data_IF_702613790655
#
_entry.id   IF_702613790655
#
_cell.length_a   1.000
_cell.length_b   1.000
_cell.length_c   1.000
_cell.angle_alpha   90.00
_cell.angle_beta   90.00
_cell.angle_gamma   90.00
#
_symmetry.space_group_name_H-M   'P 1'
#
loop_
_entity.id
_entity.type
_entity.pdbx_description
1 polymer ?
#
# COMPACT_ATOMS: atom_id res chain seq x y z
N UNK A 1 -37.37 -11.29 40.93
CA UNK A 1 -37.85 -11.87 41.68
C UNK A 1 -39.47 -12.95 40.92
N UNK A 2 -39.59 -13.44 41.78
CA UNK A 2 -40.21 -14.74 41.07
C UNK A 2 -41.40 -14.58 40.53
N UNK A 3 -42.08 -14.83 39.42
CA UNK A 3 -43.52 -14.53 38.26
C UNK A 3 -43.95 -16.25 39.03
N UNK A 4 -44.43 -16.45 40.32
CA UNK A 4 -45.28 -17.62 40.07
C UNK A 4 -46.21 -17.25 41.28
N UNK A 5 -46.99 -16.68 41.17
CA UNK A 5 -48.79 -16.57 41.85
C UNK A 5 -49.67 -15.74 41.18
N UNK A 6 -50.24 -16.29 39.99
CA UNK A 6 -51.75 -16.52 39.56
C UNK A 6 -51.90 -17.55 38.85
N UNK A 7 -53.09 -18.08 39.40
CA UNK A 7 -53.97 -19.41 38.65
C UNK A 7 -53.91 -20.51 39.23
N UNK A 8 -54.56 -21.06 39.42
CA UNK A 8 -54.44 -22.62 40.14
C UNK A 8 -55.20 -23.51 38.66
N UNK A 9 -54.43 -24.88 38.52
CA UNK A 9 -55.41 -25.91 37.69
C UNK A 9 -55.81 -24.95 35.65
N UNK A 10 -54.31 -25.79 35.43
CA UNK A 10 -54.12 -26.19 34.27
C UNK A 10 -53.46 -27.52 33.96
N UNK A 11 -54.39 -28.85 33.15
CA UNK A 11 -53.73 -29.64 33.35
C UNK A 11 -52.35 -30.02 32.39
N UNK A 12 -51.38 -30.70 33.03
CA UNK A 12 -50.04 -30.58 32.45
C UNK A 12 -49.43 -31.42 31.30
N UNK A 13 -50.20 -31.61 30.28
CA UNK A 13 -50.23 -31.46 28.97
C UNK A 13 -49.91 -30.57 28.22
N UNK A 14 -49.50 -29.30 28.41
CA UNK A 14 -49.44 -27.99 27.82
C UNK A 14 -47.85 -27.57 27.59
N UNK A 15 -47.33 -28.42 28.31
CA UNK A 15 -45.98 -27.81 28.92
C UNK A 15 -45.19 -28.41 27.96
N UNK A 16 -45.53 -29.97 27.49
CA UNK A 16 -44.58 -30.73 26.79
C UNK A 16 -44.65 -30.22 25.33
N UNK A 17 -45.64 -29.49 24.79
CA UNK A 17 -45.85 -28.76 23.32
C UNK A 17 -45.41 -27.39 23.37
N UNK A 18 -45.41 -26.67 24.67
CA UNK A 18 -44.74 -25.89 24.73
C UNK A 18 -43.28 -25.44 24.71
N UNK A 19 -42.10 -26.77 25.50
CA UNK A 19 -41.11 -27.06 25.36
C UNK A 19 -40.67 -27.81 24.06
N UNK A 20 -41.50 -28.54 23.59
CA UNK A 20 -41.12 -29.03 22.25
C UNK A 20 -41.35 -27.64 21.07
N UNK A 21 -42.39 -26.53 20.95
CA UNK A 21 -42.09 -25.53 20.43
C UNK A 21 -40.60 -24.57 20.61
N UNK A 22 -40.77 -24.47 21.62
CA UNK A 22 -39.05 -23.82 22.58
C UNK A 22 -37.61 -24.41 21.88
N UNK A 23 -37.66 -25.84 22.14
CA UNK A 23 -36.57 -26.66 21.45
C UNK A 23 -36.84 -26.03 19.78
N UNK A 24 -38.05 -26.53 18.91
CA UNK A 24 -38.17 -26.11 18.25
C UNK A 24 -37.52 -24.80 17.54
N UNK A 25 -37.68 -23.83 17.99
CA UNK A 25 -37.51 -22.51 18.42
C UNK A 25 -36.13 -22.15 18.44
N UNK A 26 -35.53 -22.72 19.15
CA UNK A 26 -34.10 -22.48 19.44
C UNK A 26 -33.57 -23.46 18.30
N UNK A 27 -33.55 -24.58 17.80
CA UNK A 27 -33.33 -25.42 16.80
C UNK A 27 -33.25 -24.66 15.19
N UNK A 28 -34.17 -24.01 15.52
CA UNK A 28 -35.03 -23.84 13.99
C UNK A 28 -34.14 -22.33 14.01
N UNK A 29 -33.99 -21.47 15.24
CA UNK A 29 -33.19 -19.99 15.19
C UNK A 29 -31.87 -20.37 14.92
N UNK A 30 -31.05 -21.44 15.84
CA UNK A 30 -29.90 -22.13 15.21
C UNK A 30 -29.88 -22.27 13.95
N UNK A 31 -30.20 -23.01 13.42
CA UNK A 31 -30.15 -23.56 11.56
C UNK A 31 -30.50 -22.66 10.70
N UNK A 32 -31.65 -20.99 10.66
CA UNK A 32 -31.21 -20.01 10.65
C UNK A 32 -30.30 -19.42 10.49
N UNK A 33 -29.96 -19.25 11.77
CA UNK A 33 -28.65 -18.87 12.34
C UNK A 33 -27.32 -18.97 11.46
N UNK A 34 -27.38 -20.17 11.02
CA UNK A 34 -26.52 -20.95 10.82
C UNK A 34 -26.42 -21.29 9.17
N UNK A 35 -27.53 -20.57 8.27
CA UNK A 35 -27.50 -20.72 7.02
C UNK A 35 -27.25 -19.37 6.72
N UNK A 36 -28.20 -18.48 7.61
CA UNK A 36 -27.62 -16.76 7.64
C UNK A 36 -26.44 -16.50 7.34
N UNK A 37 -25.59 -16.84 8.64
CA UNK A 37 -24.31 -17.23 8.72
C UNK A 37 -23.32 -17.77 7.19
N UNK A 38 -23.62 -19.02 7.19
CA UNK A 38 -23.22 -19.76 5.93
C UNK A 38 -23.12 -18.91 4.66
N UNK A 39 -24.51 -18.73 4.34
CA UNK A 39 -24.62 -17.48 3.46
C UNK A 39 -23.98 -15.75 3.26
N UNK A 40 -23.86 -15.46 4.88
CA UNK A 40 -23.08 -14.16 4.83
C UNK A 40 -21.35 -14.71 4.63
N UNK A 41 -20.86 -15.66 4.85
CA UNK A 41 -19.57 -16.01 4.92
C UNK A 41 -19.10 -16.66 3.98
N UNK A 42 -20.28 -17.08 2.63
CA UNK A 42 -19.25 -17.70 1.36
C UNK A 42 -19.22 -16.52 0.48
N UNK A 43 -17.64 -16.60 0.47
CA UNK A 43 -16.53 -15.75 -0.38
C UNK A 43 -17.06 -15.63 -1.73
N UNK A 44 -18.30 -16.25 -2.78
CA UNK A 44 -18.42 -16.22 -3.80
C UNK A 44 -19.19 -14.61 -4.09
N UNK A 45 -20.06 -14.41 -3.14
CA UNK A 45 -21.27 -12.85 -2.91
C UNK A 45 -20.46 -12.30 -1.87
N UNK A 46 -19.28 -12.12 -1.83
CA UNK A 46 -18.90 -10.77 -1.50
C UNK A 46 -18.13 -10.10 -2.18
N UNK A 47 -18.50 -8.99 -2.55
CA UNK A 47 -17.76 -7.78 -3.08
C UNK A 47 -16.47 -7.04 -3.29
N UNK A 48 -15.98 -6.04 -3.85
CA UNK A 48 -14.44 -5.85 -3.12
C UNK A 48 -14.94 -4.45 -2.56
N UNK A 49 -14.24 -4.25 -1.91
CA UNK A 49 -14.51 -2.60 -1.42
C UNK A 49 -14.77 -1.29 -1.74
N UNK A 50 -15.37 -1.30 -3.18
CA UNK A 50 -15.50 -0.27 -4.04
C UNK A 50 -17.35 -0.81 -3.66
N UNK A 51 -17.39 -2.05 -4.08
CA UNK A 51 -18.59 -1.98 -4.41
C UNK A 51 -19.31 -2.63 -3.28
N UNK A 52 -18.90 -2.68 -2.24
CA UNK A 52 -19.11 -2.48 -0.48
C UNK A 52 -19.93 -0.94 0.18
N UNK A 53 -18.74 0.00 -0.60
CA UNK A 53 -18.80 1.24 -0.36
C UNK A 53 -19.94 1.59 -0.88
N UNK A 54 -20.43 1.02 -2.06
CA UNK A 54 -21.62 1.57 -2.48
C UNK A 54 -22.75 0.67 -2.41
N UNK A 55 -22.70 -0.27 -1.53
CA UNK A 55 -23.98 -0.74 -1.19
C UNK A 55 -24.60 -0.40 -0.07
N UNK A 56 -26.25 -0.66 0.19
CA UNK A 56 -27.20 -0.11 1.35
C UNK A 56 -26.32 -0.32 2.54
N UNK A 57 -26.14 0.02 3.65
CA UNK A 57 -25.68 -0.52 4.73
C UNK A 57 -26.03 -1.43 5.86
N UNK A 58 -27.52 -1.15 5.30
CA UNK A 58 -28.39 -2.77 5.81
C UNK A 58 -28.07 -3.78 5.07
N UNK A 59 -27.35 -4.11 3.53
CA UNK A 59 -26.60 -5.02 3.19
C UNK A 59 -25.80 -5.81 3.99
N UNK A 60 -24.76 -5.18 4.77
CA UNK A 60 -23.42 -5.58 5.48
C UNK A 60 -23.92 -6.06 6.53
N UNK A 61 -22.96 -7.09 6.66
CA UNK A 61 -23.13 -8.12 7.76
C UNK A 61 -22.91 -6.89 9.28
N UNK A 62 -23.98 -7.43 10.47
CA UNK A 62 -24.29 -6.63 11.55
C UNK A 62 -22.93 -6.43 12.27
N UNK A 63 -22.00 -7.48 12.81
CA UNK A 63 -20.82 -7.79 13.11
C UNK A 63 -19.85 -6.36 12.29
N UNK A 64 -20.19 -5.98 10.82
CA UNK A 64 -19.14 -4.81 10.20
C UNK A 64 -19.90 -3.91 10.23
N UNK A 65 -21.18 -3.83 10.41
CA UNK A 65 -21.97 -2.46 10.63
C UNK A 65 -21.94 -1.76 12.04
N UNK A 66 -21.74 -2.76 13.00
CA UNK A 66 -21.11 -2.18 14.44
C UNK A 66 -19.38 -1.88 14.25
N UNK A 67 -18.78 -2.58 13.61
CA UNK A 67 -17.53 -2.03 13.54
C UNK A 67 -17.42 -0.73 13.19
N UNK A 68 -16.57 0.11 14.00
CA UNK A 68 -15.92 1.93 14.14
C UNK A 68 -15.01 1.16 12.94
N UNK A 69 -13.71 0.60 13.45
CA UNK A 69 -12.69 0.29 12.33
C UNK A 69 -13.13 -0.54 10.94
N UNK A 70 -14.06 -1.14 10.74
CA UNK A 70 -14.39 -1.96 9.71
C UNK A 70 -15.04 -0.36 8.93
N UNK A 71 -15.97 0.38 9.18
CA UNK A 71 -17.11 1.37 8.82
C UNK A 71 -16.01 2.92 8.27
N UNK A 72 -14.39 2.96 9.02
CA UNK A 72 -13.78 3.72 8.65
C UNK A 72 -13.02 3.25 7.73
N UNK A 73 -12.58 1.90 7.43
CA UNK A 73 -11.41 1.57 6.30
C UNK A 73 -12.63 1.18 5.71
N UNK A 74 -13.99 1.20 5.28
CA UNK A 74 -14.73 1.14 4.30
C UNK A 74 -15.17 2.22 3.33
N UNK A 75 -14.94 3.70 4.67
CA UNK A 75 -14.77 4.86 4.18
C UNK A 75 -13.52 5.32 3.74
N UNK A 76 -12.84 4.92 4.21
CA UNK A 76 -11.38 5.60 3.68
C UNK A 76 -10.93 4.44 2.55
N UNK A 77 -10.57 3.62 2.32
CA UNK A 77 -10.52 2.61 1.27
C UNK A 77 -11.33 2.82 -0.19
N UNK A 78 -13.30 2.44 0.23
CA UNK A 78 -13.98 2.35 -0.40
C UNK A 78 -13.91 2.91 -1.66
N UNK A 79 -13.54 4.21 -1.85
CA UNK A 79 -13.18 5.51 -2.48
C UNK A 79 -12.48 5.07 -4.06
N UNK A 80 -11.98 4.08 -3.39
CA UNK A 80 -10.38 3.74 -4.34
C UNK A 80 -10.95 2.59 -5.64
N UNK A 81 -10.83 2.08 -7.23
CA UNK A 81 -11.44 1.59 -8.07
C UNK A 81 -10.80 0.38 -7.30
N UNK A 82 -11.18 -0.57 -6.38
CA UNK A 82 -10.80 -1.83 -6.47
C UNK A 82 -11.42 -3.08 -7.61
N UNK A 83 -12.09 -2.66 -8.16
CA UNK A 83 -12.41 -3.69 -9.37
C UNK A 83 -11.41 -3.53 -10.85
N UNK A 84 -10.64 -2.08 -10.84
CA UNK A 84 -9.53 -2.31 -11.61
C UNK A 84 -8.11 -2.62 -11.44
N UNK A 85 -8.30 -2.98 -10.03
CA UNK A 85 -6.72 -3.06 -9.28
C UNK A 85 -5.96 -4.29 -10.15
N UNK A 86 -4.55 -4.09 -10.40
CA UNK A 86 -4.13 -5.34 -10.73
C UNK A 86 -3.57 -6.30 -10.37
N UNK A 87 -4.53 -7.62 -10.61
CA UNK A 87 -4.01 -8.54 -10.14
C UNK A 87 -2.72 -9.51 -10.25
N UNK A 88 -2.89 -10.41 -9.66
CA UNK A 88 -1.39 -11.53 -10.30
C UNK A 88 -1.72 -12.01 -11.19
N UNK A 89 -0.39 -12.00 -12.86
CA UNK A 89 -1.10 -12.73 -13.69
C UNK A 89 -1.23 -13.83 -13.42
N UNK A 90 -2.39 -14.72 -14.34
CA UNK A 90 -2.93 -15.78 -14.58
C UNK A 90 -2.55 -17.02 -15.59
N UNK A 91 -1.27 -15.59 -16.32
CA UNK A 91 -0.45 -17.14 -17.34
C UNK A 91 0.28 -17.72 -16.96
N UNK A 92 0.69 -17.61 -15.64
CA UNK A 92 1.60 -19.27 -14.92
C UNK A 92 0.80 -19.91 -13.99
N UNK A 93 0.68 -20.87 -14.20
CA UNK A 93 -0.33 -21.72 -13.48
C UNK A 93 0.91 -22.02 -11.98
N UNK A 94 0.21 -21.59 -11.07
CA UNK A 94 0.46 -21.82 -9.37
C UNK A 94 0.25 -23.27 -9.27
N UNK A 95 0.88 -23.87 -8.78
CA UNK A 95 0.44 -25.46 -8.35
C UNK A 95 0.07 -24.98 -6.14
N UNK A 96 -1.34 -25.53 -6.42
CA UNK A 96 -2.07 -25.16 -5.28
C UNK A 96 -3.49 -24.66 -4.80
N UNK A 97 -4.03 -24.51 -3.83
CA UNK A 97 -5.08 -23.62 -3.61
C UNK A 97 -4.82 -21.79 -4.52
N UNK A 98 -5.73 -21.94 -5.04
CA UNK A 98 -6.07 -20.24 -5.68
C UNK A 98 -5.69 -19.22 -4.63
N UNK A 99 -4.17 -18.32 -4.45
CA UNK A 99 -4.15 -17.68 -3.32
C UNK A 99 -5.22 -16.33 -3.49
N UNK A 100 -4.71 -15.77 -2.53
CA UNK A 100 -6.04 -14.75 -1.84
C UNK A 100 -5.34 -13.43 -2.92
N UNK A 101 -6.34 -12.44 -3.50
CA UNK A 101 -6.40 -11.35 -4.24
C UNK A 101 -5.10 -10.44 -3.23
N UNK A 102 -4.61 -9.94 -4.75
CA UNK A 102 -3.50 -8.87 -4.10
C UNK A 102 -4.39 -7.69 -3.69
N UNK A 103 -5.17 -7.51 -3.74
CA UNK A 103 -5.55 -6.13 -3.41
C UNK A 103 -6.50 -6.14 -1.82
N UNK A 104 -6.51 -7.48 -1.07
CA UNK A 104 -6.74 -7.70 0.15
C UNK A 104 -5.12 -7.35 0.97
N UNK A 105 -4.11 -7.67 -0.14
CA UNK A 105 -2.72 -7.44 0.85
C UNK A 105 -2.59 -5.91 0.65
N UNK A 106 -2.80 -5.11 -0.39
CA UNK A 106 -2.77 -3.90 -1.09
C UNK A 106 -3.57 -2.97 0.42
N UNK A 107 -4.76 -3.41 0.60
CA UNK A 107 -5.43 -2.61 1.41
C UNK A 107 -4.70 -2.75 3.09
N UNK A 108 -4.19 -4.20 3.30
CA UNK A 108 -4.16 -4.33 4.49
C UNK A 108 -2.66 -3.34 4.51
N UNK A 109 -1.54 -3.32 3.63
CA UNK A 109 -0.65 -2.20 3.81
C UNK A 109 -0.75 -0.88 4.10
N UNK A 110 -1.82 -0.43 3.01
CA UNK A 110 -2.87 0.72 3.54
C UNK A 110 -3.11 0.91 4.64
N UNK A 111 -3.66 0.03 5.25
CA UNK A 111 -4.24 0.06 6.59
C UNK A 111 -2.59 -0.21 8.13
N UNK A 112 -1.81 -0.73 7.35
CA UNK A 112 -0.63 -0.70 8.13
C UNK A 112 0.08 0.70 8.23
N UNK A 113 0.31 1.08 6.68
CA UNK A 113 0.85 2.39 6.99
C UNK A 113 -0.43 3.86 7.50
N UNK A 114 -1.73 3.37 7.94
CA UNK A 114 -2.23 4.70 8.30
C UNK A 114 -2.27 4.23 9.99
N UNK A 115 -2.51 3.13 10.38
CA UNK A 115 -1.82 3.17 11.65
C UNK A 115 -0.66 3.13 12.41
N UNK A 116 0.39 3.20 11.52
CA UNK A 116 2.03 3.45 11.76
C UNK A 116 2.29 2.20 12.40
N UNK A 117 2.26 0.85 12.18
CA UNK A 117 2.84 -0.14 12.44
C UNK A 117 3.83 -0.61 11.56
N UNK A 118 5.25 -0.45 12.28
CA UNK A 118 6.81 -0.68 11.57
C UNK A 118 6.65 -2.36 11.40
N UNK A 119 5.82 -3.23 11.94
CA UNK A 119 6.05 -4.57 11.64
C UNK A 119 5.07 -5.62 11.10
N UNK A 120 5.24 -6.32 10.81
CA UNK A 120 4.21 -7.50 10.33
C UNK A 120 3.34 -8.42 11.73
N UNK A 121 3.63 -8.24 12.75
CA UNK A 121 3.51 -9.14 13.68
C UNK A 121 2.52 -8.08 14.33
N UNK A 122 2.39 -7.02 13.98
CA UNK A 122 1.54 -5.82 15.09
C UNK A 122 0.80 -5.65 13.90
N UNK A 123 0.70 -5.87 12.66
CA UNK A 123 -0.52 -5.79 11.55
C UNK A 123 -1.63 -6.97 12.09
N UNK A 124 -1.06 -8.14 11.52
CA UNK A 124 -1.58 -9.60 12.72
C UNK A 124 -2.16 -9.31 13.50
N UNK A 125 -1.89 -9.39 14.65
CA UNK A 125 -2.65 -8.75 15.95
C UNK A 125 -3.41 -8.03 15.49
N UNK A 126 -3.62 -6.90 15.53
CA UNK A 126 -4.52 -6.24 14.80
C UNK A 126 -5.84 -6.41 14.02
N UNK A 127 -5.28 -7.82 13.10
CA UNK A 127 -6.29 -7.88 12.12
C UNK A 127 -7.28 -9.20 13.32
N UNK A 128 -6.07 -10.04 13.94
CA UNK A 128 -6.98 -10.95 14.97
C UNK A 128 -7.69 -10.46 16.03
N UNK A 129 -7.81 -8.56 16.52
CA UNK A 129 -8.31 -7.96 17.32
C UNK A 129 -9.56 -7.92 16.90
N UNK A 130 -9.25 -7.76 15.33
CA UNK A 130 -10.78 -6.94 14.36
C UNK A 130 -10.97 -7.81 13.22
N UNK A 131 -12.21 -8.85 13.58
CA UNK A 131 -13.23 -9.96 13.02
C UNK A 131 -13.91 -8.87 11.67
N UNK A 132 -14.49 -8.17 11.71
CA UNK A 132 -14.53 -7.14 10.70
C UNK A 132 -13.48 -7.11 9.85
N UNK A 133 -12.58 -6.44 10.03
CA UNK A 133 -11.64 -5.98 9.07
C UNK A 133 -10.75 -7.51 8.05
N UNK A 134 -11.04 -8.26 8.86
CA UNK A 134 -10.98 -9.88 8.01
C UNK A 134 -11.95 -10.19 6.82
N UNK A 135 -13.13 -9.33 7.54
CA UNK A 135 -14.22 -9.93 6.71
C UNK A 135 -14.32 -8.56 5.43
N UNK A 136 -13.80 -7.58 5.90
CA UNK A 136 -14.15 -6.84 4.88
C UNK A 136 -13.01 -6.58 3.73
N UNK A 137 -12.21 -7.50 4.29
CA UNK A 137 -10.79 -6.82 3.06
C UNK A 137 -11.12 -8.39 2.15
N UNK A 138 -11.71 -9.13 2.31
CA UNK A 138 -11.92 -10.13 1.13
C UNK A 138 -11.22 -11.43 1.82
N UNK A 139 -10.75 -11.59 3.06
CA UNK A 139 -9.73 -12.96 3.30
C UNK A 139 -10.77 -13.84 3.11
N UNK A 140 -10.12 -15.00 2.64
CA UNK A 140 -11.07 -16.53 2.71
C UNK A 140 -11.04 -16.57 4.21
N UNK A 141 -12.38 -16.83 4.50
CA UNK A 141 -12.82 -17.27 5.70
C UNK A 141 -12.87 -18.53 6.33
N UNK A 142 -11.99 -18.88 7.40
CA UNK A 142 -12.43 -20.50 8.15
C UNK A 142 -13.89 -20.70 9.05
N UNK A 143 -14.68 -21.38 8.41
CA UNK A 143 -15.98 -21.09 9.18
C UNK A 143 -15.92 -21.78 10.48
N UNK A 144 -16.12 -21.06 12.01
CA UNK A 144 -16.34 -21.74 12.61
C UNK A 144 -17.63 -21.67 14.02
N UNK A 145 -18.10 -22.11 14.38
CA UNK A 145 -18.97 -22.15 15.51
C UNK A 145 -18.55 -21.41 16.71
N UNK A 146 -17.36 -21.76 16.78
CA UNK A 146 -16.70 -20.90 18.01
C UNK A 146 -17.53 -19.21 18.18
N UNK A 147 -17.08 -18.86 17.36
CA UNK A 147 -17.60 -17.27 17.65
C UNK A 147 -18.80 -16.38 17.07
N UNK A 148 -19.17 -15.71 17.44
CA UNK A 148 -20.67 -14.97 17.04
C UNK A 148 -20.63 -14.81 15.96
N UNK A 149 -19.36 -14.56 15.10
CA UNK A 149 -19.20 -13.79 13.67
C UNK A 149 -18.89 -14.93 12.73
N UNK A 150 -19.07 -16.14 13.02
CA UNK A 150 -19.09 -17.42 12.48
C UNK A 150 -17.84 -17.83 11.44
N UNK A 151 -16.61 -17.03 12.49
CA UNK A 151 -15.21 -17.71 11.30
C UNK A 151 -14.30 -17.92 12.48
N UNK A 152 -12.99 -18.58 12.01
CA UNK A 152 -11.92 -18.49 13.12
C UNK A 152 -10.56 -17.49 12.27
N UNK A 153 -10.78 -16.43 12.99
CA UNK A 153 -9.98 -15.08 12.34
C UNK A 153 -8.44 -15.40 12.54
N UNK A 154 -7.96 -16.33 13.42
CA UNK A 154 -6.56 -16.99 12.82
C UNK A 154 -6.80 -17.62 12.19
N UNK A 155 -7.54 -18.83 11.87
CA UNK A 155 -7.07 -19.97 10.79
C UNK A 155 -7.55 -19.07 9.46
N UNK A 156 -7.87 -17.73 9.38
CA UNK A 156 -8.29 -17.26 8.20
C UNK A 156 -7.16 -15.83 7.41
N UNK A 157 -6.81 -15.39 8.71
CA UNK A 157 -5.50 -14.20 8.31
C UNK A 157 -4.17 -15.05 8.06
N UNK A 158 -3.52 -14.59 6.90
CA UNK A 158 -2.14 -15.29 6.79
C UNK A 158 -0.94 -14.98 8.07
N UNK A 159 -0.07 -15.55 7.68
CA UNK A 159 1.03 -15.52 9.08
C UNK A 159 1.94 -14.68 8.43
N UNK A 160 2.62 -13.50 9.24
CA UNK A 160 3.04 -12.63 9.15
C UNK A 160 4.11 -12.82 8.21
N UNK A 161 5.34 -14.07 8.39
CA UNK A 161 5.93 -13.95 7.04
C UNK A 161 5.46 -13.78 5.45
N UNK A 162 4.40 -14.95 5.37
CA UNK A 162 3.84 -14.48 4.49
C UNK A 162 3.48 -13.22 3.66
N UNK A 163 2.76 -12.15 4.68
CA UNK A 163 2.46 -10.81 4.02
C UNK A 163 3.79 -9.88 3.99
N UNK A 164 4.70 -10.12 4.62
CA UNK A 164 5.90 -9.71 4.57
C UNK A 164 6.53 -10.25 3.24
N UNK A 165 5.93 -11.53 2.60
CA UNK A 165 6.77 -12.10 1.59
C UNK A 165 6.08 -11.15 0.35
N UNK A 166 4.74 -11.29 0.70
CA UNK A 166 3.86 -10.26 -0.66
C UNK A 166 4.02 -8.86 -0.50
N UNK A 167 4.63 -8.35 0.18
CA UNK A 167 4.66 -6.58 0.51
C UNK A 167 6.31 -6.64 -0.60
N UNK A 168 7.33 -7.21 -0.04
CA UNK A 168 8.21 -7.40 -1.11
C UNK A 168 8.27 -8.04 -2.48
N UNK A 169 7.35 -8.45 -2.77
CA UNK A 169 6.75 -9.38 -4.40
C UNK A 169 5.80 -8.47 -4.93
N UNK A 170 5.68 -7.18 -4.22
CA UNK A 170 4.61 -6.28 -4.53
C UNK A 170 4.86 -5.98 -6.02
N UNK A 171 3.45 -5.57 -7.37
CA UNK A 171 4.34 -5.37 -8.23
C UNK A 171 4.30 -4.30 -8.65
N UNK A 172 5.21 -3.53 -8.78
CA UNK A 172 5.15 -2.04 -9.40
C UNK A 172 3.52 -0.89 -10.31
N UNK A 173 3.35 -2.32 -11.03
CA UNK A 173 1.94 -1.84 -11.53
C UNK A 173 0.62 -1.63 -10.41
N UNK A 174 0.57 -2.20 -9.54
CA UNK A 174 0.11 -2.67 -8.12
C UNK A 174 0.15 -1.02 -7.29
N UNK A 175 1.41 -0.77 -7.25
CA UNK A 175 1.72 0.38 -6.04
C UNK A 175 1.29 2.01 -7.17
N UNK A 176 1.53 1.99 -8.45
CA UNK A 176 1.47 3.08 -9.86
C UNK A 176 -0.19 3.35 -9.55
N UNK A 177 -0.90 1.97 -9.68
CA UNK A 177 -2.40 2.15 -9.71
C UNK A 177 -2.83 2.97 -8.95
N UNK A 178 -2.50 2.37 -7.64
CA UNK A 178 -3.06 2.90 -6.60
C UNK A 178 -2.53 4.65 -5.84
N UNK A 179 -1.62 4.98 -6.39
CA UNK A 179 -0.81 6.43 -6.53
C UNK A 179 -1.72 6.89 -7.53
N UNK A 180 -1.88 6.31 -8.61
CA UNK A 180 -2.26 7.10 -9.77
C UNK A 180 -4.69 7.14 -9.28
N UNK A 181 -4.49 6.40 -8.92
CA UNK A 181 -6.22 6.27 -8.33
C UNK A 181 -6.30 7.39 -6.95
N UNK A 182 -5.41 7.55 -6.31
CA UNK A 182 -5.38 8.71 -5.21
C UNK A 182 -5.03 9.83 -5.85
N UNK A 183 -4.05 10.37 -6.37
CA UNK A 183 -4.20 11.91 -7.35
C UNK A 183 -5.76 11.99 -7.59
N UNK A 184 -5.87 10.86 -9.02
CA UNK A 184 -7.09 11.31 -9.59
C UNK A 184 -8.71 11.90 -8.53
N UNK A 185 -8.51 10.77 -7.29
CA UNK A 185 -9.81 11.41 -6.45
C UNK A 185 -9.48 12.51 -5.49
N UNK A 186 -8.12 12.98 -5.54
CA UNK A 186 -7.87 14.57 -5.17
C UNK A 186 -8.12 15.38 -6.12
N UNK A 187 -7.81 15.06 -7.04
CA UNK A 187 -8.24 16.08 -8.21
C UNK A 187 -9.70 15.67 -8.37
N UNK A 188 -10.54 14.97 -7.80
CA UNK A 188 -11.99 15.29 -8.45
C UNK A 188 -12.45 16.02 -7.04
N UNK A 189 -12.08 15.76 -5.62
CA UNK A 189 -12.63 16.33 -4.28
C UNK A 189 -12.17 17.67 -4.03
N UNK A 190 -10.75 18.05 -4.88
CA UNK A 190 -10.47 19.74 -4.68
C UNK A 190 -10.78 20.86 -5.40
N UNK A 191 -11.38 22.23 -4.65
CA UNK A 191 -11.96 22.93 -5.63
C UNK A 191 -10.89 23.33 -6.38
N UNK A 192 -11.65 23.63 -8.24
CA UNK A 192 -10.61 24.27 -9.08
C UNK A 192 -10.06 25.24 -8.41
N UNK A 193 -10.48 26.00 -7.65
CA UNK A 193 -9.61 27.31 -7.60
C UNK A 193 -8.25 26.90 -7.08
N UNK A 194 -7.71 25.89 -6.65
CA UNK A 194 -6.68 25.64 -5.80
C UNK A 194 -5.31 25.09 -7.34
N UNK A 195 -5.94 24.98 -8.32
CA UNK A 195 -5.12 25.04 -9.26
C UNK A 195 -4.07 23.26 -9.28
N UNK A 196 -4.91 22.38 -8.67
CA UNK A 196 -3.50 21.32 -8.04
C UNK A 196 -3.17 20.40 -9.23
N UNK A 197 -2.03 20.33 -9.25
CA UNK A 197 -1.00 19.87 -10.21
C UNK A 197 -0.18 20.99 -10.99
N UNK A 198 -0.57 22.40 -10.84
CA UNK A 198 -0.20 23.37 -12.27
C UNK A 198 1.24 23.81 -11.56
N UNK A 199 1.62 23.65 -10.26
CA UNK A 199 3.23 24.17 -9.88
C UNK A 199 3.35 22.81 -9.60
N UNK A 200 4.68 22.42 -9.79
CA UNK A 200 5.30 21.10 -9.38
C UNK A 200 6.69 21.45 -8.74
N UNK A 201 7.18 20.55 -8.14
CA UNK A 201 8.42 20.17 -7.41
C UNK A 201 8.80 18.57 -7.77
N UNK A 202 10.04 18.52 -8.45
CA UNK A 202 11.06 17.21 -8.64
C UNK A 202 12.02 17.38 -7.95
N UNK A 203 12.49 16.02 -7.24
CA UNK A 203 13.76 15.89 -6.24
C UNK A 203 14.11 13.94 -6.59
N UNK A 204 15.35 13.91 -5.80
CA UNK A 204 15.98 12.61 -6.41
C UNK A 204 16.11 12.42 -4.87
N UNK A 205 15.69 11.40 -4.38
CA UNK A 205 16.35 10.49 -3.15
C UNK A 205 16.93 9.16 -3.05
N UNK A 206 18.19 9.62 -3.06
CA UNK A 206 18.51 7.99 -2.24
C UNK A 206 18.26 7.07 -1.42
N UNK A 207 18.17 5.49 -1.66
CA UNK A 207 17.95 4.60 -0.87
C UNK A 207 19.23 3.79 -0.88
N UNK A 208 19.75 3.90 0.72
CA UNK A 208 20.70 2.78 0.79
C UNK A 208 20.42 1.71 1.40
N UNK A 209 20.74 0.50 0.16
CA UNK A 209 20.67 -0.62 0.68
C UNK A 209 21.18 -1.37 2.00
N UNK A 210 20.33 -2.19 2.38
CA UNK A 210 20.36 -2.59 4.01
C UNK A 210 21.62 -4.09 3.67
N UNK A 211 22.62 -3.82 3.28
CA UNK A 211 23.66 -4.92 2.71
C UNK A 211 25.37 -4.73 3.51
N UNK A 212 25.46 -5.52 3.73
CA UNK A 212 26.51 -5.69 4.51
C UNK A 212 27.99 -4.46 4.14
N UNK A 213 27.78 -4.70 2.33
CA UNK A 213 28.60 -3.66 1.64
C UNK A 213 28.77 -2.34 2.34
N UNK A 214 27.69 -1.41 2.70
CA UNK A 214 27.16 -0.40 2.95
C UNK A 214 27.68 -0.33 4.33
N UNK A 215 27.89 -1.27 5.20
CA UNK A 215 28.87 -1.17 6.64
C UNK A 215 29.82 -0.67 6.42
N UNK A 216 30.56 0.38 7.25
CA UNK A 216 31.50 0.65 6.65
C UNK A 216 32.66 -0.07 7.67
N UNK A 217 31.97 -0.80 9.42
CA UNK A 217 32.94 -1.31 9.86
C UNK A 217 32.90 -2.76 9.12
N UNK A 218 32.60 -3.01 8.45
CA UNK A 218 32.43 -4.86 7.86
C UNK A 218 33.94 -4.87 7.20
N UNK A 219 35.13 -5.34 7.25
CA UNK A 219 36.37 -5.72 6.76
C UNK A 219 35.78 -6.61 5.26
N UNK A 220 36.44 -6.06 4.20
CA UNK A 220 36.03 -6.31 3.38
C UNK A 220 36.47 -5.76 1.88
N UNK A 221 37.13 -6.66 1.01
CA UNK A 221 37.57 -6.54 -0.16
C UNK A 221 36.84 -6.09 -1.02
N UNK A 222 37.64 -4.94 -2.37
CA UNK A 222 36.32 -5.21 -3.52
C UNK A 222 34.88 -4.63 -3.43
N UNK A 223 34.78 -3.69 -2.20
CA UNK A 223 32.99 -3.58 -1.76
C UNK A 223 32.19 -2.86 -3.06
N UNK A 224 32.75 -2.34 -3.81
CA UNK A 224 32.30 -1.54 -4.78
C UNK A 224 32.63 -1.84 -5.82
N UNK A 225 32.74 -3.26 -6.40
CA UNK A 225 33.23 -4.35 -7.64
C UNK A 225 31.55 -4.34 -8.49
N UNK A 226 31.01 -3.49 -9.10
CA UNK A 226 29.72 -3.61 -9.70
C UNK A 226 29.38 -5.41 -10.45
N UNK A 227 30.42 -6.21 -10.34
CA UNK A 227 30.11 -7.88 -10.76
C UNK A 227 30.12 -8.30 -9.62
N UNK A 228 29.81 -8.37 -8.45
CA UNK A 228 30.32 -8.96 -7.36
C UNK A 228 28.48 -8.23 -6.35
N UNK A 229 27.42 -8.69 -6.91
CA UNK A 229 26.26 -8.29 -6.45
C UNK A 229 25.84 -8.31 -4.54
N UNK A 230 25.33 -7.77 -3.61
CA UNK A 230 25.09 -8.06 -2.55
C UNK A 230 24.16 -9.28 -2.38
N UNK A 231 24.68 -10.00 -1.62
CA UNK A 231 23.61 -11.66 -1.28
C UNK A 231 22.21 -10.91 -0.60
N UNK A 232 22.33 -9.91 0.37
CA UNK A 232 21.34 -9.73 0.95
C UNK A 232 20.08 -8.77 0.61
N UNK A 233 20.63 -7.95 -1.11
CA UNK A 233 19.94 -7.27 -1.66
C UNK A 233 20.21 -7.45 -3.54
N UNK A 234 20.12 -8.45 -4.30
CA UNK A 234 20.46 -8.91 -5.50
C UNK A 234 20.02 -7.60 -6.14
N UNK A 235 18.89 -6.52 -6.27
CA UNK A 235 18.51 -6.00 -6.76
C UNK A 235 19.11 -4.67 -7.00
N UNK A 236 19.67 -4.43 -6.00
CA UNK A 236 20.57 -2.67 -5.21
C UNK A 236 21.39 -2.95 -6.76
N UNK A 237 22.24 -1.74 -6.94
CA UNK A 237 23.49 -1.29 -7.42
C UNK A 237 23.96 -0.43 -7.13
N UNK A 238 25.65 -0.51 -7.49
CA UNK A 238 26.29 0.53 -6.91
C UNK A 238 26.44 1.94 -7.55
N UNK A 239 26.41 2.92 -6.89
CA UNK A 239 26.01 4.81 -7.19
C UNK A 239 27.28 5.06 -6.44
N UNK A 240 27.04 6.50 -6.96
CA UNK A 240 28.21 7.21 -6.50
C UNK A 240 27.59 8.43 -6.02
N UNK A 241 27.62 8.51 -4.94
CA UNK A 241 27.15 10.07 -4.10
C UNK A 241 28.48 11.23 -4.10
N UNK A 242 28.41 11.74 -5.05
CA UNK A 242 29.40 13.37 -4.83
C UNK A 242 29.74 14.05 -3.15
N UNK A 243 30.49 14.32 -3.10
CA UNK A 243 30.49 14.80 -1.49
C UNK A 243 30.19 16.54 -1.14
N UNK A 244 29.92 16.91 -2.45
CA UNK A 244 29.43 18.06 -2.58
C UNK A 244 28.86 18.48 -3.71
N UNK A 245 27.67 19.42 -3.37
CA UNK A 245 27.29 19.74 -4.98
C UNK A 245 27.82 21.15 -5.10
N UNK A 246 27.94 21.82 -4.24
CA UNK A 246 28.90 23.36 -4.12
C UNK A 246 30.12 22.42 -5.78
N UNK A 247 29.91 23.28 -6.57
CA UNK A 247 31.08 23.11 -7.03
C UNK A 247 31.96 24.51 -6.46
N UNK A 248 33.18 24.13 -6.30
CA UNK A 248 34.31 24.75 -5.72
C UNK A 248 34.59 26.09 -6.51
N UNK A 249 33.43 26.95 -6.18
CA UNK A 249 33.90 27.94 -6.85
C UNK A 249 35.30 28.90 -6.64
N UNK A 250 36.64 27.91 -7.03
CA UNK A 250 37.66 28.16 -7.68
C UNK A 250 37.19 29.52 -8.45
N UNK A 251 37.66 30.65 -7.89
CA UNK A 251 37.68 32.26 -8.05
C UNK A 251 37.85 32.30 -9.77
N UNK A 252 37.00 32.45 -10.36
CA UNK A 252 36.85 32.79 -12.03
C UNK A 252 35.76 32.91 -12.28
N UNK A 253 35.60 34.38 -12.01
CA UNK A 253 34.15 34.91 -13.63
C UNK A 253 34.20 34.61 -14.74
N UNK A 254 33.52 33.44 -15.01
CA UNK A 254 33.23 32.90 -16.21
C UNK A 254 32.02 33.67 -17.07
N UNK A 255 32.10 34.40 -17.71
CA UNK A 255 31.39 35.10 -18.80
C UNK A 255 31.12 33.81 -19.73
N UNK A 256 29.41 33.73 -20.16
CA UNK A 256 29.19 32.82 -21.32
C UNK A 256 30.13 32.72 -22.48
N UNK A 257 30.54 31.85 -23.07
CA UNK A 257 31.26 31.40 -24.49
C UNK A 257 32.51 31.42 -24.37
N UNK A 258 32.93 29.95 -24.03
CA UNK A 258 34.04 29.45 -25.11
C UNK A 258 34.30 27.73 -24.59
N UNK A 259 34.80 27.21 -25.52
CA UNK A 259 35.16 25.47 -25.13
C UNK A 259 36.31 25.62 -24.00
N UNK A 260 36.39 24.65 -23.31
CA UNK A 260 37.24 24.75 -22.03
C UNK A 260 38.66 24.69 -22.61
N UNK A 261 39.27 25.55 -22.21
CA UNK A 261 40.69 26.56 -22.27
C UNK A 261 41.70 24.98 -21.62
N UNK A 262 41.05 24.08 -20.57
CA UNK A 262 42.24 23.64 -19.95
C UNK A 262 41.86 21.96 -20.35
N UNK A 263 42.91 21.45 -20.22
CA UNK A 263 43.16 19.85 -20.73
C UNK A 263 41.93 19.14 -20.00
N UNK A 264 41.50 18.09 -19.84
CA UNK A 264 40.24 17.23 -19.53
C UNK A 264 41.13 16.39 -18.48
N UNK A 265 40.58 16.89 -16.94
CA UNK A 265 41.38 16.11 -16.21
C UNK A 265 41.14 14.57 -16.19
N UNK A 266 42.48 13.45 -16.31
CA UNK A 266 42.36 12.36 -16.46
C UNK A 266 41.81 11.59 -15.40
N UNK A 267 41.12 11.07 -15.60
CA UNK A 267 40.40 9.78 -14.14
C UNK A 267 40.68 9.87 -13.58
N UNK A 268 41.80 9.56 -13.41
CA UNK A 268 42.98 8.65 -12.37
C UNK A 268 43.34 10.31 -11.37
N UNK A 269 42.78 11.55 -11.61
CA UNK A 269 42.96 12.68 -10.60
C UNK A 269 41.80 13.08 -10.27
N UNK A 270 40.41 12.80 -10.82
CA UNK A 270 39.05 13.51 -9.93
C UNK A 270 38.65 12.80 -8.38
N UNK A 271 38.46 14.06 -7.92
CA UNK A 271 37.90 13.30 -6.56
C UNK A 271 36.65 12.44 -6.40
N UNK A 272 37.06 11.00 -6.56
CA UNK A 272 35.91 9.81 -6.55
C UNK A 272 34.81 10.38 -5.33
N UNK A 273 33.79 10.21 -5.77
CA UNK A 273 32.56 10.25 -4.69
C UNK A 273 32.27 9.41 -3.72
N UNK A 274 31.57 9.27 -2.96
CA UNK A 274 31.44 8.26 -1.92
C UNK A 274 30.47 7.02 -2.73
N UNK A 275 31.19 6.16 -2.64
CA UNK A 275 29.93 4.76 -3.36
C UNK A 275 29.02 4.23 -2.05
N UNK A 276 28.41 3.56 -2.42
CA UNK A 276 27.21 2.98 -1.98
C UNK A 276 26.11 1.92 -2.97
N UNK A 277 25.93 0.92 -2.34
CA UNK A 277 24.86 0.16 -2.77
C UNK A 277 23.30 0.52 -2.68
N UNK A 278 22.59 0.69 -3.39
CA UNK A 278 21.13 1.13 -3.40
C UNK A 278 20.20 1.32 -4.76
N UNK A 279 19.89 2.32 -4.65
CA UNK A 279 18.53 3.04 -5.13
C UNK A 279 18.60 4.38 -5.12
N UNK A 280 17.60 5.20 -6.16
CA UNK A 280 17.15 6.10 -5.79
C UNK A 280 15.81 6.36 -6.17
N UNK A 281 15.24 6.72 -5.48
CA UNK A 281 13.43 8.08 -5.51
C UNK A 281 13.39 8.88 -6.15
N UNK A 282 12.88 9.25 -7.45
CA UNK A 282 12.58 10.31 -8.48
C UNK A 282 11.18 10.31 -7.52
N UNK A 283 10.68 11.73 -6.82
CA UNK A 283 9.13 12.41 -6.83
C UNK A 283 8.73 13.82 -7.49
N UNK A 284 7.33 13.52 -7.89
CA UNK A 284 7.01 14.96 -8.04
C UNK A 284 5.82 15.36 -7.53
N UNK A 285 6.11 16.04 -7.02
CA UNK A 285 4.56 16.57 -5.88
C UNK A 285 4.27 17.74 -6.57
N UNK A 286 3.26 17.97 -5.86
CA UNK A 286 2.64 19.21 -5.33
C UNK A 286 2.47 19.85 -4.40
N UNK A 287 2.52 21.14 -3.91
CA UNK A 287 2.01 21.68 -3.21
C UNK A 287 0.75 22.91 -2.84
N UNK A 288 -0.04 22.61 -1.94
CA UNK A 288 -1.52 23.85 -2.28
C UNK A 288 -0.88 24.16 -0.73
N UNK A 289 -1.19 25.47 -0.59
CA UNK A 289 -1.31 26.17 0.41
C UNK A 289 -2.48 25.83 1.50
N UNK A 290 -2.07 25.68 3.05
CA UNK A 290 -3.12 25.53 3.49
C UNK A 290 -3.85 24.16 3.66
N UNK A 291 -3.46 23.20 2.66
CA UNK A 291 -4.37 22.14 2.18
C UNK A 291 -3.12 20.40 2.03
N UNK A 292 -1.67 20.93 2.03
CA UNK A 292 -0.20 20.15 1.77
C UNK A 292 0.33 19.85 0.61
N UNK A 293 0.87 19.19 0.89
CA UNK A 293 2.15 18.35 0.04
C UNK A 293 1.58 17.36 -0.87
N UNK A 294 1.36 16.64 -2.24
CA UNK A 294 0.87 15.65 -2.39
C UNK A 294 1.83 15.08 -3.87
N UNK A 295 1.66 14.03 -3.74
CA UNK A 295 2.96 13.41 -4.56
C UNK A 295 2.04 12.89 -5.43
N UNK A 296 2.46 13.35 -6.96
CA UNK A 296 1.83 13.21 -7.82
C UNK A 296 1.96 11.69 -8.75
N UNK A 297 3.65 11.63 -8.63
CA UNK A 297 4.56 10.55 -9.17
C UNK A 297 5.75 10.33 -8.58
N UNK A 298 5.82 9.10 -8.88
CA UNK A 298 7.38 8.41 -8.37
C UNK A 298 7.68 7.29 -9.18
N UNK A 299 9.37 7.58 -8.65
CA UNK A 299 9.92 6.44 -9.63
C UNK A 299 10.99 6.16 -9.48
N UNK A 300 10.87 5.03 -8.73
CA UNK A 300 12.55 4.00 -8.45
C UNK A 300 13.59 3.75 -9.04
N UNK A 301 14.83 3.98 -9.33
CA UNK A 301 16.02 3.42 -9.94
C UNK A 301 16.75 2.80 -9.08
N UNK A 302 17.74 1.75 -9.47
CA UNK A 302 19.21 1.53 -9.00
C UNK A 302 20.00 2.55 -9.04
N UNK A 303 20.77 2.60 -7.98
CA UNK A 303 21.73 3.48 -7.48
C UNK A 303 22.56 3.92 -8.90
N UNK A 304 23.10 3.33 -10.32
CA UNK A 304 24.05 3.47 -11.27
C UNK A 304 22.88 4.16 -11.96
N UNK A 305 22.19 4.78 -11.72
CA UNK A 305 21.11 5.59 -12.67
C UNK A 305 21.14 7.28 -12.48
N UNK A 306 21.31 8.19 -13.83
CA UNK A 306 21.79 9.64 -13.28
C UNK A 306 20.37 10.51 -13.37
N UNK A 307 20.41 11.23 -12.36
CA UNK A 307 19.16 12.11 -12.45
C UNK A 307 18.19 12.30 -13.11
N UNK A 308 18.95 12.52 -14.31
CA UNK A 308 18.24 12.95 -15.64
C UNK A 308 17.38 11.78 -15.89
N UNK A 309 17.53 10.46 -15.81
CA UNK A 309 16.44 9.81 -16.24
C UNK A 309 15.65 9.52 -15.64
N UNK A 310 14.99 10.69 -14.60
CA UNK A 310 13.91 10.98 -13.90
C UNK A 310 12.88 11.25 -14.86
N UNK A 311 13.17 12.26 -15.29
CA UNK A 311 12.19 13.38 -15.78
C UNK A 311 11.58 12.86 -16.49
N UNK A 312 11.68 12.04 -18.13
CA UNK A 312 11.22 12.19 -19.07
C UNK A 312 10.08 10.93 -18.14
N UNK A 313 9.87 10.14 -17.34
CA UNK A 313 9.62 9.08 -16.89
C UNK A 313 8.37 9.90 -15.50
N UNK A 314 8.56 10.77 -14.80
CA UNK A 314 8.07 10.97 -13.71
C UNK A 314 7.26 12.50 -14.57
N UNK A 315 7.49 12.99 -15.53
CA UNK A 315 6.41 14.38 -16.49
C UNK A 315 5.10 13.36 -17.21
N UNK A 316 5.91 12.20 -17.77
CA UNK A 316 4.98 11.51 -18.74
C UNK A 316 3.36 10.79 -17.64
N UNK A 317 4.14 10.03 -16.01
CA UNK A 317 3.30 9.49 -14.74
C UNK A 317 2.46 10.93 -14.57
N UNK A 318 2.72 12.25 -14.35
CA UNK A 318 2.16 13.22 -13.40
C UNK A 318 1.24 13.65 -14.96
N UNK A 319 1.57 14.13 -16.14
CA UNK A 319 0.70 13.97 -16.93
C UNK A 319 -0.71 12.85 -17.17
N UNK A 320 -0.43 11.79 -16.93
CA UNK A 320 -1.59 10.58 -16.94
C UNK A 320 -2.10 10.67 -15.76
N UNK A 321 -1.81 11.33 -14.61
CA UNK A 321 -2.54 11.29 -13.20
C UNK A 321 -3.25 12.59 -13.54
N UNK A 322 -2.78 13.76 -13.68
CA UNK A 322 -3.38 14.93 -13.64
C UNK A 322 -4.72 15.43 -14.96
N UNK A 323 -4.28 15.00 -15.96
CA UNK A 323 -5.21 14.32 -17.29
C UNK A 323 -4.61 15.82 -18.06
N UNK A 324 -3.60 16.64 -17.46
CA UNK A 324 -2.86 17.82 -17.92
C UNK A 324 -1.62 18.01 -17.49
N UNK A 325 -0.85 18.87 -18.08
CA UNK A 325 0.40 19.23 -18.26
C UNK A 325 0.78 20.23 -17.19
N UNK A 326 1.54 20.38 -16.25
CA UNK A 326 2.26 20.97 -15.12
C UNK A 326 2.14 22.56 -15.98
N UNK A 327 2.02 23.56 -15.19
CA UNK A 327 2.88 24.58 -16.11
C UNK A 327 3.87 25.27 -15.44
N UNK A 328 4.72 25.44 -14.61
CA UNK A 328 6.01 25.39 -13.86
C UNK A 328 6.61 24.31 -12.98
N UNK A 329 7.33 24.54 -12.54
CA UNK A 329 8.00 23.52 -11.96
C UNK A 329 9.68 24.33 -10.66
N UNK A 330 9.81 23.82 -9.43
CA UNK A 330 11.04 23.98 -9.42
C UNK A 330 12.00 22.70 -9.17
N UNK A 331 12.60 22.59 -10.26
CA UNK A 331 13.93 21.45 -9.84
C UNK A 331 15.14 21.22 -10.15
N UNK A 332 16.01 20.39 -8.96
CA UNK A 332 17.41 20.26 -9.16
C UNK A 332 18.24 20.70 -10.36
N UNK A 333 19.25 21.66 -10.29
CA UNK A 333 19.81 22.03 -11.26
C UNK A 333 20.34 20.51 -12.11
N UNK A 334 20.56 19.13 -11.72
CA UNK A 334 20.64 18.15 -12.13
C UNK A 334 19.67 17.75 -13.76
N UNK A 335 18.90 18.77 -13.50
CA UNK A 335 17.65 18.70 -14.66
C UNK A 335 17.53 20.01 -15.52
N UNK A 336 18.89 20.78 -15.18
CA UNK A 336 18.96 21.76 -15.97
C UNK A 336 18.65 21.84 -17.96
N UNK A 337 18.25 22.90 -18.18
CA UNK A 337 17.68 22.33 -19.91
C UNK A 337 18.98 22.41 -21.17
N UNK A 338 20.01 21.55 -20.24
CA UNK A 338 21.05 21.12 -21.45
C UNK A 338 20.11 19.58 -22.26
N UNK A 339 19.05 19.35 -21.43
CA UNK A 339 18.14 17.96 -21.94
C UNK A 339 16.97 17.88 -21.73
N UNK A 340 16.29 19.45 -21.80
CA UNK A 340 14.41 19.16 -21.69
C UNK A 340 14.82 20.24 -22.97
#
# INVERSE_FOLDING_TARGET
MSVSQVFPNFPTRGWHILRLLQQCWHGLGERWHRRSIEAALTDKRRGNLALLAKAAPESLPRFVRESQAAQEYLTLLGVLDWSSFPERSTLRLWPGPKPLPRATYAAIFLIKIDQGYATMPKVRKYLLEQPALVWLLGFRLVPSTAYSWGFDVDASVPTNRHMSRVLRELDRAQVSFLLKSAVQLLAEALPPELEFGKEISLDTKHILAWVRENNPKAEMANRYDKTRQPKGDPDCKVGCKKRTNKAVHSKETATVTTTPTSEAIPARHASVGIFYWGYASGIVATKLDDWGEFVLAEYTQPFDKGDQSYFFPLMAQTEAHLGHKPTSGALDAAFDAFYV
#
